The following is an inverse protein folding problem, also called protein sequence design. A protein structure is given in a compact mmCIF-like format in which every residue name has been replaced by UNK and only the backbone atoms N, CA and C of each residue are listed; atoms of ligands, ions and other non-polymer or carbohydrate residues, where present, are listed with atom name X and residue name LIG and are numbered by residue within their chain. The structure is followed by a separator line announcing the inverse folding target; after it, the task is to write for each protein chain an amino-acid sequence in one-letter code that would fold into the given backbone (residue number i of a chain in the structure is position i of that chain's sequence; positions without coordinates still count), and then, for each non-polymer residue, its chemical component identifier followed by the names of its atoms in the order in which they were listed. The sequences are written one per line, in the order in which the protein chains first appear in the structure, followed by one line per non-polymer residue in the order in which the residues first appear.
data_IF_990639204453
#
_entry.id   IF_990639204453
#
_cell.length_a   1.000
_cell.length_b   1.000
_cell.length_c   1.000
_cell.angle_alpha   90.00
_cell.angle_beta   90.00
_cell.angle_gamma   90.00
#
_symmetry.space_group_name_H-M   'P 1'
#
loop_
_entity.id
_entity.type
_entity.pdbx_description
1 polymer ?
#
# COMPACT_ATOMS: atom_id res chain seq x y z
N UNK A 1 31.98 16.43 13.91
CA UNK A 1 31.19 16.00 13.29
C UNK A 1 31.91 15.43 12.25
N UNK A 2 32.42 13.82 12.70
CA UNK A 2 32.59 13.36 11.99
C UNK A 2 32.57 12.90 10.57
N UNK A 3 33.47 12.85 9.81
CA UNK A 3 32.90 12.75 7.99
C UNK A 3 31.76 11.55 7.93
N UNK A 4 31.00 11.17 7.53
CA UNK A 4 30.04 10.44 6.87
C UNK A 4 30.56 9.33 6.50
N UNK A 5 30.79 8.04 6.89
CA UNK A 5 31.24 7.23 6.04
C UNK A 5 30.50 6.64 4.45
N UNK A 6 31.38 7.23 3.71
CA UNK A 6 30.88 7.57 2.63
C UNK A 6 30.88 6.14 1.70
N UNK A 7 31.03 4.81 2.40
CA UNK A 7 31.14 3.56 1.74
C UNK A 7 29.43 3.29 1.35
N UNK A 8 29.11 2.70 0.44
CA UNK A 8 27.75 1.95 0.43
C UNK A 8 27.37 1.47 1.25
N UNK A 9 26.31 1.29 1.83
CA UNK A 9 25.60 0.33 3.06
C UNK A 9 25.48 -1.08 2.63
N UNK A 10 26.16 -1.76 4.03
CA UNK A 10 26.60 -3.21 3.76
C UNK A 10 25.25 -3.95 4.03
N UNK A 11 24.78 -4.87 3.73
CA UNK A 11 23.32 -5.93 4.34
C UNK A 11 23.48 -6.24 5.39
N UNK A 12 24.71 -6.21 6.26
CA UNK A 12 24.77 -6.22 7.64
C UNK A 12 24.35 -4.97 8.31
N UNK A 13 24.44 -3.95 7.65
CA UNK A 13 24.27 -2.37 8.43
C UNK A 13 22.67 -2.68 8.41
N UNK A 14 22.33 -2.49 6.88
CA UNK A 14 20.68 -2.76 7.02
C UNK A 14 20.32 -3.36 7.62
N UNK A 15 20.53 -4.67 7.89
CA UNK A 15 19.36 -5.56 9.20
C UNK A 15 19.60 -5.18 10.08
N UNK A 16 21.16 -4.45 10.82
CA UNK A 16 20.96 -3.87 11.83
C UNK A 16 20.30 -2.63 12.60
N UNK A 17 19.90 -1.89 11.52
CA UNK A 17 18.54 -1.01 11.45
C UNK A 17 17.07 -1.87 11.27
N UNK A 18 16.67 -3.19 10.44
CA UNK A 18 15.77 -3.59 10.65
C UNK A 18 15.68 -4.02 12.00
N UNK A 19 16.87 -4.83 12.59
CA UNK A 19 16.47 -5.07 14.12
C UNK A 19 16.08 -4.21 15.36
N UNK A 20 16.87 -3.38 15.24
CA UNK A 20 17.03 -2.40 16.25
C UNK A 20 15.54 -1.00 15.87
N UNK A 21 14.87 -1.44 14.49
CA UNK A 21 13.67 -0.21 14.51
C UNK A 21 12.64 -1.14 14.67
N UNK A 22 12.46 -2.43 14.00
CA UNK A 22 11.21 -2.88 14.03
C UNK A 22 11.23 -4.78 14.44
N UNK A 23 12.39 -4.82 14.77
CA UNK A 23 12.52 -5.91 15.96
C UNK A 23 12.81 -7.57 14.43
N UNK A 24 12.79 -7.40 13.52
CA UNK A 24 13.25 -8.00 12.59
C UNK A 24 14.61 -9.32 12.83
N UNK A 25 14.90 -10.17 12.67
CA UNK A 25 15.82 -10.84 12.70
C UNK A 25 16.61 -10.63 11.61
N UNK A 26 15.97 -10.60 10.11
CA UNK A 26 16.57 -10.86 8.92
C UNK A 26 15.29 -10.35 7.96
N UNK A 27 16.09 -9.68 7.16
CA UNK A 27 15.38 -9.24 5.52
C UNK A 27 14.68 -10.58 5.28
N UNK A 28 13.51 -10.94 4.79
CA UNK A 28 13.09 -11.62 3.20
C UNK A 28 13.93 -11.85 2.55
N UNK A 29 13.90 -13.04 1.58
CA UNK A 29 15.10 -13.32 0.44
C UNK A 29 14.37 -12.02 -0.43
N UNK A 30 13.25 -11.91 -0.69
CA UNK A 30 12.84 -10.67 -1.67
C UNK A 30 12.94 -9.67 -1.22
N UNK A 31 12.86 -9.14 -0.47
CA UNK A 31 13.56 -7.51 0.11
C UNK A 31 14.80 -7.54 -0.06
N UNK A 32 16.33 -8.04 0.06
CA UNK A 32 17.23 -7.83 0.13
C UNK A 32 17.72 -7.24 -1.15
N UNK A 33 17.68 -7.65 -2.09
CA UNK A 33 17.61 -6.75 -4.30
C UNK A 33 16.97 -5.48 -3.71
N UNK A 34 15.70 -5.33 -3.16
CA UNK A 34 15.18 -4.21 -3.00
C UNK A 34 15.99 -2.91 -2.64
N UNK A 35 16.22 -3.76 -1.07
CA UNK A 35 16.35 -2.57 0.21
C UNK A 35 18.08 -2.34 -0.48
N UNK A 36 19.08 -3.35 -0.70
CA UNK A 36 20.08 -3.12 -1.03
C UNK A 36 20.52 -2.15 -2.37
N UNK A 37 19.43 -2.20 -3.74
CA UNK A 37 19.63 -1.25 -4.64
C UNK A 37 19.04 0.52 -4.01
N UNK A 38 18.00 0.09 -3.16
CA UNK A 38 17.46 1.25 -2.76
C UNK A 38 18.27 2.12 -2.12
N UNK A 39 19.25 1.67 -1.05
CA UNK A 39 19.89 2.23 -0.20
C UNK A 39 21.13 2.54 -0.71
N UNK A 40 21.77 2.07 -1.76
CA UNK A 40 22.78 2.37 -2.68
C UNK A 40 22.47 3.54 -3.63
N UNK A 41 21.46 3.86 -3.65
CA UNK A 41 21.05 5.01 -4.90
C UNK A 41 20.49 4.41 -6.10
N UNK A 42 20.12 3.45 -6.10
CA UNK A 42 19.66 3.08 -7.74
C UNK A 42 18.46 2.38 -7.84
N UNK A 43 17.93 3.00 -8.84
CA UNK A 43 16.28 2.51 -9.12
C UNK A 43 15.60 1.19 -9.52
N UNK A 44 14.44 1.01 -8.48
CA UNK A 44 14.16 -0.64 -8.41
C UNK A 44 12.62 -0.61 -8.93
N UNK A 45 12.23 -1.94 -9.43
CA UNK A 45 11.05 -2.16 -9.50
C UNK A 45 10.63 -3.59 -9.31
N UNK A 46 9.58 -3.07 -7.84
CA UNK A 46 9.51 -4.44 -7.22
C UNK A 46 8.14 -5.34 -7.20
N UNK A 47 7.90 -5.84 -7.70
CA UNK A 47 6.62 -7.08 -7.77
C UNK A 47 6.60 -8.00 -6.91
N UNK A 48 6.01 -7.63 -5.96
CA UNK A 48 6.08 -7.91 -4.93
C UNK A 48 4.34 -8.40 -4.19
N UNK A 49 4.19 -9.88 -3.81
CA UNK A 49 2.71 -10.02 -3.41
C UNK A 49 2.55 -9.33 -1.95
N UNK A 50 0.81 -9.20 -1.85
CA UNK A 50 0.44 -8.45 -0.37
C UNK A 50 0.80 -9.60 0.49
N UNK A 51 1.38 -8.79 1.52
CA UNK A 51 1.88 -8.91 2.71
C UNK A 51 3.07 -9.73 2.25
N UNK A 52 3.78 -8.86 1.42
CA UNK A 52 5.33 -9.54 1.03
C UNK A 52 6.26 -8.33 1.88
N UNK A 53 6.06 -7.90 2.70
CA UNK A 53 6.57 -6.70 3.43
C UNK A 53 6.97 -5.32 2.57
N UNK A 54 6.42 -4.95 1.71
CA UNK A 54 6.94 -3.56 0.77
C UNK A 54 7.02 -2.68 1.17
N UNK A 55 6.69 -1.79 2.16
CA UNK A 55 6.85 -0.99 3.36
C UNK A 55 8.43 -0.84 3.86
N UNK A 56 8.98 -2.48 4.49
CA UNK A 56 10.57 -2.02 4.46
C UNK A 56 11.50 -2.16 3.53
N UNK A 57 11.22 -2.58 2.46
CA UNK A 57 10.92 -2.40 0.82
C UNK A 57 11.74 -0.56 0.68
N UNK A 58 11.01 0.23 1.14
CA UNK A 58 11.43 1.38 0.79
C UNK A 58 11.91 2.27 2.54
N UNK A 59 11.36 1.55 3.42
CA UNK A 59 11.67 2.38 4.67
C UNK A 59 12.63 1.93 5.32
N UNK A 60 13.38 1.05 5.16
CA UNK A 60 14.97 1.10 5.67
C UNK A 60 15.80 1.72 4.44
N UNK A 61 15.54 1.75 3.38
CA UNK A 61 16.42 2.72 1.87
C UNK A 61 16.24 4.10 2.55
N UNK A 62 15.34 4.75 2.93
CA UNK A 62 15.09 6.00 3.45
C UNK A 62 15.50 6.60 4.34
N UNK A 63 15.39 5.53 5.36
CA UNK A 63 15.93 6.13 6.60
C UNK A 63 17.44 6.40 6.79
N UNK A 64 18.33 5.20 5.93
CA UNK A 64 19.58 5.33 5.85
C UNK A 64 20.29 6.28 5.06
N UNK A 65 19.59 6.13 4.07
CA UNK A 65 19.94 7.59 2.91
C UNK A 65 19.75 8.99 3.85
N UNK A 66 18.84 8.98 4.39
CA UNK A 66 18.84 10.44 5.59
C UNK A 66 17.84 11.12 4.37
N UNK A 67 17.65 12.53 4.71
CA UNK A 67 16.49 13.84 4.01
C UNK A 67 15.47 13.23 4.28
N UNK A 68 14.28 13.37 3.19
CA UNK A 68 13.19 13.10 2.86
C UNK A 68 13.21 11.88 2.29
N UNK A 69 12.54 10.78 2.69
CA UNK A 69 11.77 9.52 1.66
C UNK A 69 10.28 10.64 1.43
N UNK A 70 10.29 10.70 0.02
CA UNK A 70 8.92 11.16 -0.45
C UNK A 70 7.74 10.08 -0.69
N UNK A 71 7.00 9.38 -0.36
CA UNK A 71 6.05 8.02 -0.56
C UNK A 71 5.13 8.99 -1.11
N UNK A 72 4.81 8.27 -2.47
CA UNK A 72 3.31 8.86 -3.11
C UNK A 72 2.62 7.07 -3.02
N UNK A 73 1.60 7.47 -2.24
CA UNK A 73 0.76 6.45 -2.15
C UNK A 73 -0.79 6.57 -2.48
N UNK A 74 -1.96 6.02 -3.32
CA UNK A 74 -3.45 6.26 -3.01
C UNK A 74 -3.89 5.71 -2.06
N UNK A 75 -3.84 5.29 -0.83
CA UNK A 75 -4.68 4.86 0.08
C UNK A 75 -4.42 6.08 1.39
N UNK A 76 -5.29 6.41 1.95
CA UNK A 76 -5.25 7.29 2.77
C UNK A 76 -5.29 6.87 4.30
N UNK A 77 -5.97 5.90 4.24
CA UNK A 77 -5.89 5.31 5.78
C UNK A 77 -4.70 3.86 5.74
N UNK A 78 -3.89 3.62 4.89
CA UNK A 78 -2.63 3.10 4.78
C UNK A 78 -1.85 4.29 5.41
N UNK A 79 -1.80 5.24 4.55
CA UNK A 79 -0.64 6.57 4.61
C UNK A 79 -1.10 6.75 6.04
N UNK A 80 -1.80 6.29 7.08
CA UNK A 80 -2.00 6.81 8.10
C UNK A 80 -1.31 5.90 9.23
N UNK A 81 -1.84 4.63 9.17
CA UNK A 81 -1.42 3.49 9.54
C UNK A 81 0.19 3.37 9.70
N UNK A 82 0.82 3.73 8.07
CA UNK A 82 2.01 3.68 7.85
C UNK A 82 3.14 4.95 8.69
N UNK A 83 2.57 6.32 8.92
CA UNK A 83 2.86 7.61 9.68
C UNK A 83 2.72 7.03 11.16
N UNK A 84 1.81 6.19 11.39
CA UNK A 84 1.59 6.24 13.27
C UNK A 84 2.72 4.86 13.59
N UNK A 85 2.91 3.86 12.73
CA UNK A 85 4.07 3.17 12.60
C UNK A 85 5.38 3.04 13.14
N UNK A 86 6.11 4.29 11.88
CA UNK A 86 7.10 5.37 11.77
C UNK A 86 7.18 6.20 13.38
N UNK A 87 5.91 6.48 13.27
CA UNK A 87 6.42 7.80 15.11
C UNK A 87 6.55 6.46 15.80
N UNK A 88 5.77 5.22 15.87
CA UNK A 88 5.81 4.80 16.83
C UNK A 88 7.44 4.04 17.40
N UNK A 89 8.23 4.25 16.18
CA UNK A 89 9.23 3.67 16.34
C UNK A 89 10.51 4.88 16.78
N UNK A 90 10.17 6.52 17.17
CA UNK A 90 11.01 7.35 16.84
C UNK A 90 11.33 7.75 15.48
N UNK A 91 10.53 7.55 14.23
CA UNK A 91 11.02 8.31 12.89
C UNK A 91 10.51 9.12 12.31
N UNK A 92 10.82 9.90 12.48
CA UNK A 92 9.70 11.62 12.22
C UNK A 92 9.13 10.77 10.46
N UNK A 93 7.62 11.17 10.10
CA UNK A 93 6.46 11.19 9.46
C UNK A 93 5.49 11.51 9.38
N UNK A 94 5.22 12.10 8.47
CA UNK A 94 3.96 13.07 8.34
C UNK A 94 3.43 12.65 6.65
N UNK A 95 1.79 12.85 6.23
CA UNK A 95 1.06 12.76 5.73
C UNK A 95 0.41 13.84 4.98
N UNK A 96 0.57 14.27 3.80
CA UNK A 96 0.02 15.08 2.93
C UNK A 96 -1.21 14.42 2.38
N UNK A 97 -2.29 14.75 2.86
CA UNK A 97 -3.99 13.98 2.27
C UNK A 97 -4.60 15.15 1.76
N UNK A 98 -5.89 15.19 1.21
CA UNK A 98 -6.52 16.02 0.42
C UNK A 98 -7.41 16.52 1.50
N UNK A 99 -7.40 15.93 2.26
CA UNK A 99 -8.71 16.60 3.07
C UNK A 99 -8.29 17.08 4.44
N UNK A 100 -6.78 17.54 4.42
CA UNK A 100 -6.22 18.46 5.36
C UNK A 100 -6.22 19.75 5.44
N UNK A 101 -6.66 20.93 6.43
CA UNK A 101 -6.91 22.68 6.10
C UNK A 101 -5.43 22.64 5.51
N UNK A 102 -5.33 24.18 5.43
CA UNK A 102 -3.91 24.98 4.13
C UNK A 102 -3.08 24.58 5.72
N UNK A 103 -3.95 25.29 6.99
CA UNK A 103 -2.58 25.65 7.86
C UNK A 103 -1.50 24.32 7.94
N UNK A 104 -2.41 23.36 8.39
CA UNK A 104 -1.72 22.24 8.33
C UNK A 104 -0.87 21.40 7.17
N UNK A 105 -1.51 21.88 6.34
CA UNK A 105 -0.75 21.30 4.91
C UNK A 105 0.61 21.80 4.82
N UNK A 106 0.21 23.72 4.84
CA UNK A 106 1.46 24.19 4.93
C UNK A 106 2.78 23.48 6.10
N UNK A 107 2.39 23.79 7.25
CA UNK A 107 2.91 23.04 8.50
C UNK A 107 3.74 22.27 7.93
N UNK A 108 3.11 20.95 7.53
CA UNK A 108 3.54 19.85 7.34
C UNK A 108 4.88 20.13 6.34
N UNK A 109 4.36 20.87 4.58
CA UNK A 109 5.51 20.86 3.71
C UNK A 109 6.68 22.00 4.23
N UNK A 110 6.39 22.77 5.62
CA UNK A 110 8.10 23.42 6.00
C UNK A 110 8.48 22.55 7.15
N UNK A 111 8.18 21.50 7.33
CA UNK A 111 8.41 20.93 8.36
C UNK A 111 9.37 19.81 7.47
N UNK A 112 9.04 19.17 6.08
CA UNK A 112 9.80 18.54 5.34
C UNK A 112 11.02 19.07 4.89
N UNK A 113 10.55 20.57 4.70
CA UNK A 113 11.85 21.44 4.17
C UNK A 113 12.89 22.02 5.09
N UNK A 114 12.46 22.34 6.56
CA UNK A 114 13.58 22.68 7.42
C UNK A 114 13.65 21.50 8.12
N UNK A 115 13.06 20.54 8.39
CA UNK A 115 13.28 19.85 9.65
C UNK A 115 14.40 18.74 9.05
N UNK A 116 14.53 17.70 10.22
CA UNK A 116 15.99 16.91 10.18
C UNK A 116 16.27 15.52 8.89
N UNK A 117 14.60 15.72 8.07
CA UNK A 117 14.48 14.71 7.27
C UNK A 117 13.31 13.78 7.74
N UNK A 118 13.32 12.58 7.28
CA UNK A 118 12.00 11.81 7.38
C UNK A 118 11.30 11.10 6.55
N UNK A 119 10.09 10.63 6.45
CA UNK A 119 9.40 10.18 5.25
C UNK A 119 8.21 11.80 5.41
N UNK A 120 7.62 11.64 4.24
CA UNK A 120 6.55 12.60 3.82
C UNK A 120 5.93 11.42 3.17
N UNK A 121 4.61 10.96 3.38
CA UNK A 121 3.39 10.80 2.66
C UNK A 121 2.81 11.47 1.96
N UNK A 122 2.41 11.02 0.52
CA UNK A 122 1.55 12.07 -0.47
C UNK A 122 0.74 11.88 -1.21
N UNK A 123 -0.20 11.92 -0.81
CA UNK A 123 -1.73 11.71 -1.94
C UNK A 123 -1.59 11.89 -3.32
N UNK A 124 -1.63 11.03 -4.45
CA UNK A 124 -1.25 11.48 -5.51
C UNK A 124 -2.02 12.97 -6.33
N UNK A 125 -3.18 13.24 -5.91
CA UNK A 125 -3.39 14.41 -6.37
C UNK A 125 -3.02 15.76 -5.35
N UNK A 126 -2.06 15.74 -4.38
CA UNK A 126 -1.41 16.82 -4.00
C UNK A 126 0.01 17.22 -5.23
N UNK A 127 0.11 16.19 -5.88
CA UNK A 127 1.30 16.61 -6.73
C UNK A 127 1.13 17.78 -7.66
N UNK A 128 -0.21 17.48 -8.07
CA UNK A 128 -0.26 19.03 -9.31
C UNK A 128 -0.46 20.51 -8.65
N UNK A 129 -0.68 20.38 -7.22
CA UNK A 129 -0.75 21.61 -6.35
C UNK A 129 0.69 22.60 -6.31
N UNK A 130 0.68 24.16 -6.79
CA UNK A 130 1.71 24.81 -7.10
C UNK A 130 2.78 24.98 -5.79
N UNK A 131 2.06 25.11 -4.53
CA UNK A 131 2.18 24.80 -2.80
C UNK A 131 3.27 23.40 -2.83
N UNK A 132 2.50 22.21 -3.43
CA UNK A 132 3.62 21.30 -2.74
C UNK A 132 5.10 21.31 -4.10
N UNK A 133 4.24 21.38 -5.41
CA UNK A 133 5.64 21.60 -6.45
C UNK A 133 6.42 22.26 -6.17
N UNK A 134 6.29 23.78 -5.49
CA UNK A 134 7.51 24.37 -5.04
C UNK A 134 7.96 23.99 -3.82
N UNK A 135 7.20 23.82 -2.62
CA UNK A 135 7.99 23.03 -1.50
C UNK A 135 8.60 21.96 -1.69
N UNK A 136 8.25 20.87 -2.73
CA UNK A 136 9.08 19.75 -2.74
C UNK A 136 10.28 20.27 -3.59
N UNK A 137 10.53 20.83 -4.41
CA UNK A 137 11.96 21.06 -4.93
C UNK A 137 12.71 21.99 -4.39
N UNK A 138 12.22 22.59 -3.04
CA UNK A 138 13.03 23.03 -2.07
C UNK A 138 13.81 22.11 -0.56
N UNK A 139 13.06 20.66 -0.89
CA UNK A 139 13.48 19.59 0.21
C UNK A 139 14.85 18.81 -0.36
N UNK A 140 15.32 18.41 0.66
CA UNK A 140 16.42 17.14 0.32
C UNK A 140 15.98 15.95 0.26
N UNK A 141 15.54 15.53 -0.59
CA UNK A 141 14.12 14.33 -1.30
C UNK A 141 15.66 13.20 -1.89
N UNK A 142 16.18 12.19 -0.86
CA UNK A 142 16.65 11.69 -1.65
C UNK A 142 16.26 9.92 -1.75
N UNK A 143 15.15 9.93 -1.56
CA UNK A 143 14.33 8.57 -1.67
C UNK A 143 12.92 8.85 -2.24
N UNK A 144 12.44 8.42 -3.22
CA UNK A 144 11.18 8.50 -3.69
C UNK A 144 10.70 6.95 -3.82
N UNK A 145 9.25 6.26 -2.91
CA UNK A 145 8.81 5.43 -3.08
C UNK A 145 7.40 5.75 -3.82
N UNK A 146 6.98 4.68 -5.05
CA UNK A 146 5.84 5.24 -5.35
C UNK A 146 5.17 3.45 -5.10
N UNK A 147 4.00 3.64 -4.17
CA UNK A 147 3.32 2.43 -3.86
C UNK A 147 2.28 2.46 -4.61
N UNK A 148 1.59 1.13 -5.02
CA UNK A 148 0.73 0.32 -5.98
C UNK A 148 1.58 1.62 -6.95
N UNK A 149 2.14 1.29 -7.70
CA UNK A 149 3.02 1.53 -8.69
C UNK A 149 2.03 1.54 -10.08
N UNK A 150 1.31 0.28 -10.21
CA UNK A 150 0.26 -0.36 -11.27
C UNK A 150 -0.80 0.73 -11.21
N UNK A 151 -0.73 1.56 -10.79
CA UNK A 151 -2.04 2.88 -10.63
C UNK A 151 -0.97 4.29 -11.74
N UNK A 152 0.18 4.40 -12.37
CA UNK A 152 0.67 5.12 -13.38
C UNK A 152 0.09 4.26 -14.46
N UNK A 153 -0.14 2.86 -15.35
CA UNK A 153 -0.21 2.54 -16.15
C UNK A 153 -1.92 2.46 -16.76
N UNK A 154 -2.19 3.06 -17.74
CA UNK A 154 -3.37 2.60 -18.06
C UNK A 154 -4.14 1.43 -18.42
N UNK A 155 -2.96 0.91 -18.49
CA UNK A 155 -3.36 -1.03 -18.52
C UNK A 155 -3.06 -1.68 -17.11
N UNK A 156 -3.19 -0.71 -16.28
CA UNK A 156 -3.16 -1.16 -14.83
C UNK A 156 -4.70 -1.43 -14.43
N UNK A 157 -5.05 -2.03 -13.83
CA UNK A 157 -6.91 -2.08 -13.17
C UNK A 157 -7.30 -1.41 -12.32
N UNK A 158 -6.31 -0.60 -11.74
CA UNK A 158 -6.58 0.83 -11.00
C UNK A 158 -5.84 1.54 -11.35
N UNK A 159 -5.92 2.56 -12.57
CA UNK A 159 -5.35 3.56 -13.36
C UNK A 159 -6.08 4.84 -12.55
N UNK A 160 -4.91 5.84 -12.29
CA UNK A 160 -5.28 7.19 -11.92
C UNK A 160 -4.40 8.17 -12.49
N UNK A 161 -5.13 9.02 -12.98
CA UNK A 161 -4.39 10.21 -14.02
C UNK A 161 -3.39 11.09 -13.06
N UNK A 162 -3.69 11.24 -11.67
CA UNK A 162 -3.13 12.16 -11.10
C UNK A 162 -1.70 10.98 -10.31
N UNK A 163 -1.56 9.73 -10.79
CA UNK A 163 -0.35 9.21 -10.58
C UNK A 163 0.96 9.73 -12.34
N UNK A 164 0.38 10.11 -13.27
CA UNK A 164 1.06 10.93 -14.18
C UNK A 164 1.83 12.00 -13.83
N UNK A 165 1.65 12.54 -13.03
CA UNK A 165 2.28 13.50 -12.09
C UNK A 165 3.38 13.36 -11.50
N UNK A 166 3.76 12.19 -11.03
CA UNK A 166 4.79 11.69 -9.96
C UNK A 166 5.76 11.81 -11.00
N UNK A 167 6.43 11.15 -12.12
CA UNK A 167 7.26 11.35 -13.16
C UNK A 167 8.12 12.59 -12.90
N UNK A 168 7.64 13.61 -13.16
CA UNK A 168 8.13 14.74 -13.35
C UNK A 168 9.03 15.26 -11.93
N UNK A 169 8.59 14.86 -11.05
CA UNK A 169 9.49 14.39 -9.48
C UNK A 169 10.84 14.14 -9.74
N UNK A 170 11.30 13.35 -11.27
CA UNK A 170 12.28 12.79 -11.00
C UNK A 170 13.12 14.13 -11.68
N UNK A 171 12.86 15.32 -12.34
CA UNK A 171 13.72 16.02 -12.77
C UNK A 171 14.02 17.37 -11.62
N UNK A 172 13.26 17.62 -10.81
CA UNK A 172 13.24 18.12 -9.56
C UNK A 172 14.52 17.37 -8.40
N UNK A 173 14.08 16.25 -8.53
CA UNK A 173 15.26 15.30 -7.62
C UNK A 173 15.95 14.23 -8.58
N UNK A 174 16.60 14.50 -9.24
CA UNK A 174 17.91 13.52 -10.67
C UNK A 174 18.27 12.75 -9.60
N UNK A 175 19.18 12.62 -8.34
CA UNK A 175 19.81 12.03 -7.47
C UNK A 175 19.17 11.15 -6.53
N UNK A 176 18.01 11.32 -6.28
CA UNK A 176 17.07 10.44 -5.88
C UNK A 176 17.25 9.05 -6.28
N UNK A 177 16.92 8.15 -5.45
CA UNK A 177 16.56 6.53 -5.54
C UNK A 177 15.41 6.19 -5.69
N UNK A 178 14.96 5.54 -6.43
CA UNK A 178 13.33 5.45 -6.86
C UNK A 178 13.27 4.02 -6.74
N UNK A 179 11.82 3.74 -5.92
CA UNK A 179 11.59 2.10 -5.70
C UNK A 179 9.87 2.59 -6.02
N UNK A 180 9.92 1.87 -6.95
CA UNK A 180 8.07 1.77 -7.42
C UNK A 180 8.13 0.11 -6.83
N UNK A 181 6.92 0.17 -5.95
CA UNK A 181 6.30 -1.21 -5.76
C UNK A 181 4.43 -1.50 -5.93
N UNK A 182 4.43 -2.71 -6.44
CA UNK A 182 3.42 -3.09 -6.64
C UNK A 182 3.30 -4.39 -6.51
N UNK A 183 2.03 -4.62 -6.25
CA UNK A 183 1.52 -6.23 -6.09
C UNK A 183 1.93 -7.08 -7.09
N UNK A 184 0.83 -6.45 -8.53
CA UNK A 184 0.25 -7.08 -9.37
C UNK A 184 0.93 -5.74 -10.71
N UNK A 185 1.60 -6.62 -11.34
CA UNK A 185 1.61 -5.90 -12.62
C UNK A 185 2.46 -7.07 -14.31
N UNK A 186 2.10 -6.90 -15.06
CA UNK A 186 2.12 -7.52 -16.00
C UNK A 186 3.34 -6.91 -16.82
N UNK A 187 3.84 -7.58 -17.70
CA UNK A 187 5.33 -7.07 -18.29
C UNK A 187 4.76 -5.50 -18.96
N UNK A 188 4.05 -5.25 -19.61
CA UNK A 188 3.42 -4.14 -19.92
C UNK A 188 3.22 -2.69 -19.34
N UNK A 189 2.58 -2.81 -18.33
CA UNK A 189 2.54 -2.87 -17.01
C UNK A 189 3.79 -2.50 -16.20
N UNK A 190 4.84 -3.18 -15.96
CA UNK A 190 5.97 -2.96 -15.70
C UNK A 190 6.81 -1.81 -16.89
N UNK A 191 6.74 -2.14 -18.15
CA UNK A 191 7.49 -0.98 -18.68
C UNK A 191 7.10 0.20 -18.45
N UNK A 192 5.61 0.18 -18.65
CA UNK A 192 4.82 1.44 -18.79
C UNK A 192 5.31 2.10 -17.18
N UNK A 193 5.43 1.55 -16.19
CA UNK A 193 5.84 2.29 -14.41
C UNK A 193 6.94 2.69 -15.00
N UNK A 194 8.11 1.70 -15.79
CA UNK A 194 9.68 2.30 -15.35
C UNK A 194 9.81 3.56 -16.38
N UNK A 195 8.76 3.42 -17.75
CA UNK A 195 8.88 4.63 -18.67
C UNK A 195 7.98 5.81 -18.10
N UNK A 196 6.82 6.02 -17.13
CA UNK A 196 6.59 7.09 -16.66
C UNK A 196 6.82 7.43 -15.23
N UNK A 197 7.67 6.88 -15.35
CA UNK A 197 8.40 7.26 -13.66
C UNK A 197 9.73 7.88 -13.64
N UNK A 198 9.96 7.76 -15.70
CA UNK A 198 11.22 7.95 -15.73
C UNK A 198 12.60 7.24 -15.29
N UNK A 199 12.58 5.90 -14.93
CA UNK A 199 13.65 5.06 -14.09
C UNK A 199 14.33 4.57 -14.97
N UNK A 200 15.68 5.22 -14.54
CA UNK A 200 16.95 4.57 -15.18
C UNK A 200 17.67 3.90 -14.75
N UNK A 201 17.49 2.87 -15.79
CA UNK A 201 18.02 1.74 -15.57
C UNK A 201 17.62 0.58 -14.01
N UNK A 202 16.32 0.41 -14.04
CA UNK A 202 15.92 -0.10 -12.66
C UNK A 202 16.30 -1.40 -12.53
N UNK A 203 16.32 -1.89 -10.96
CA UNK A 203 16.55 -3.27 -11.16
C UNK A 203 15.00 -4.02 -11.16
N UNK A 204 14.75 -4.26 -12.10
CA UNK A 204 13.24 -5.24 -11.93
C UNK A 204 13.48 -6.24 -11.46
N UNK A 205 12.54 -6.34 -10.02
CA UNK A 205 12.46 -7.66 -9.33
C UNK A 205 10.67 -8.21 -9.36
N UNK A 206 10.98 -9.52 -9.43
CA UNK A 206 9.82 -10.43 -9.55
C UNK A 206 9.71 -11.13 -8.94
N UNK A 207 8.79 -11.73 -7.63
CA UNK A 207 8.83 -12.68 -6.94
C UNK A 207 7.50 -12.98 -7.13
N UNK A 208 7.71 -14.57 -7.50
CA UNK A 208 6.07 -15.38 -7.99
C UNK A 208 5.11 -15.09 -6.87
N UNK A 209 4.00 -15.27 -7.54
CA UNK A 209 2.76 -14.79 -6.92
C UNK A 209 1.91 -16.40 -5.94
N UNK A 210 3.00 -17.02 -6.12
CA UNK A 210 2.59 -18.10 -5.48
C UNK A 210 2.61 -18.14 -3.53
N UNK A 211 1.51 -18.65 -3.34
CA UNK A 211 1.00 -18.28 -1.29
C UNK A 211 0.86 -19.58 -1.45
N UNK A 212 1.81 -20.46 -1.00
CA UNK A 212 1.53 -22.04 -0.33
C UNK A 212 0.28 -22.08 0.24
N UNK A 213 0.19 -21.27 1.76
CA UNK A 213 -0.80 -20.54 2.97
C UNK A 213 -2.10 -20.54 2.21
N UNK A 214 -2.51 -20.34 0.79
CA UNK A 214 -3.62 -20.37 0.44
C UNK A 214 -4.15 -21.09 -0.78
N UNK A 215 -5.59 -21.66 -0.15
CA UNK A 215 -6.57 -22.66 -1.27
C UNK A 215 -7.31 -21.78 -1.90
N UNK A 216 -7.27 -22.58 -3.34
CA UNK A 216 -8.37 -21.65 -3.97
C UNK A 216 -9.33 -22.63 -4.24
N UNK A 217 -10.35 -22.31 -4.70
CA UNK A 217 -11.20 -23.07 -4.90
C UNK A 217 -12.77 -22.37 -5.55
N UNK A 218 -13.49 -23.34 -6.62
CA UNK A 218 -14.50 -22.42 -7.53
C UNK A 218 -15.83 -23.37 -7.29
N UNK A 219 -16.39 -23.04 -7.19
CA UNK A 219 -17.90 -23.52 -7.00
C UNK A 219 -19.17 -22.71 -8.05
N UNK A 220 -18.90 -23.79 -8.79
CA UNK A 220 -20.70 -23.66 -9.52
C UNK A 220 -21.83 -24.05 -8.57
N UNK A 221 -23.02 -22.44 -8.33
CA UNK A 221 -24.03 -23.20 -7.65
C UNK A 221 -25.37 -22.60 -8.25
N UNK A 222 -26.04 -23.49 -7.95
CA UNK A 222 -27.44 -23.14 -8.78
C UNK A 222 -28.34 -21.77 -8.03
N UNK A 223 -27.69 -21.37 -6.34
CA UNK A 223 -28.35 -20.74 -5.81
C UNK A 223 -27.54 -19.77 -5.19
N UNK A 224 -26.41 -18.48 -5.41
CA UNK A 224 -25.43 -18.15 -4.45
C UNK A 224 -25.78 -17.66 -3.25
N UNK A 225 -27.00 -17.10 -2.74
CA UNK A 225 -27.54 -17.00 -1.57
C UNK A 225 -27.35 -17.89 -0.76
N UNK A 226 -27.97 -18.94 -1.15
CA UNK A 226 -28.22 -20.09 0.07
C UNK A 226 -26.09 -20.73 -0.09
N UNK A 227 -25.35 -20.86 -1.59
CA UNK A 227 -23.84 -21.20 -0.92
C UNK A 227 -23.50 -19.58 -0.11
N UNK A 228 -23.36 -18.28 -0.21
CA UNK A 228 -22.80 -17.84 0.93
C UNK A 228 -23.48 -18.23 2.16
N UNK A 229 -24.40 -18.66 2.39
CA UNK A 229 -25.32 -19.12 4.26
C UNK A 229 -24.45 -20.23 4.18
N UNK A 230 -24.01 -21.04 2.97
CA UNK A 230 -23.48 -22.54 3.84
C UNK A 230 -22.29 -22.64 4.30
N UNK A 231 -21.41 -21.30 3.02
CA UNK A 231 -20.19 -20.83 2.94
C UNK A 231 -19.71 -20.19 4.51
N UNK A 232 -20.70 -19.63 4.98
CA UNK A 232 -20.51 -19.19 6.27
C UNK A 232 -20.91 -20.11 7.76
N UNK A 233 -21.48 -21.11 7.87
CA UNK A 233 -21.95 -21.88 8.43
C UNK A 233 -20.25 -22.72 8.66
N UNK A 234 -19.89 -23.06 7.44
CA UNK A 234 -18.51 -23.71 7.37
C UNK A 234 -17.30 -23.10 7.48
N UNK A 235 -17.53 -21.78 7.63
CA UNK A 235 -16.53 -21.21 7.92
C UNK A 235 -16.14 -20.59 9.71
N UNK A 236 -14.87 -20.41 9.64
CA UNK A 236 -14.68 -19.71 11.48
C UNK A 236 -14.23 -18.41 10.99
N UNK A 237 -14.01 -17.96 12.18
CA UNK A 237 -12.85 -16.56 12.24
C UNK A 237 -13.14 -15.35 11.20
N UNK A 238 -12.58 -14.17 11.38
CA UNK A 238 -12.85 -13.29 10.25
C UNK A 238 -12.81 -13.70 8.54
N UNK A 239 -13.69 -13.43 8.37
CA UNK A 239 -14.45 -13.26 6.81
C UNK A 239 -14.84 -12.07 5.88
N UNK A 240 -14.21 -12.19 4.81
CA UNK A 240 -14.64 -11.46 3.45
C UNK A 240 -15.64 -11.74 2.52
N UNK A 241 -16.43 -11.20 2.08
CA UNK A 241 -17.61 -11.54 1.05
C UNK A 241 -17.56 -10.53 -0.14
N UNK A 242 -17.07 -10.32 -0.70
CA UNK A 242 -16.69 -9.55 -1.94
C UNK A 242 -17.42 -9.58 -2.98
N UNK A 243 -18.12 -8.55 -3.13
CA UNK A 243 -19.35 -8.52 -4.17
C UNK A 243 -19.78 -7.41 -5.62
N UNK A 244 -20.37 -7.45 -6.40
CA UNK A 244 -19.91 -6.34 -7.44
C UNK A 244 -20.23 -4.64 -6.98
N UNK A 245 -21.80 -4.69 -6.50
CA UNK A 245 -21.89 -3.38 -6.13
C UNK A 245 -22.53 -3.09 -4.68
N UNK A 246 -22.64 -1.89 -4.23
CA UNK A 246 -23.02 -0.99 -3.06
C UNK A 246 -24.32 -1.78 -2.34
N UNK A 247 -25.75 -1.90 -3.44
CA UNK A 247 -26.44 -2.34 -3.03
C UNK A 247 -26.44 -4.28 -2.72
N UNK A 248 -25.82 -4.91 -3.67
CA UNK A 248 -25.31 -5.95 -3.15
C UNK A 248 -24.85 -6.28 -1.81
N UNK A 249 -23.82 -5.53 -1.44
CA UNK A 249 -23.37 -5.59 -0.03
C UNK A 249 -24.05 -5.44 1.03
N UNK A 250 -25.13 -4.27 0.81
CA UNK A 250 -26.14 -4.58 1.90
C UNK A 250 -26.66 -5.40 1.74
N UNK A 251 -27.76 -5.81 0.62
CA UNK A 251 -28.69 -6.88 0.34
C UNK A 251 -27.57 -8.52 1.36
N UNK A 252 -26.28 -8.71 1.03
CA UNK A 252 -25.64 -9.58 1.49
C UNK A 252 -25.38 -9.78 2.84
N UNK A 253 -24.84 -8.36 3.25
CA UNK A 253 -24.80 -7.78 5.13
C UNK A 253 -25.90 -8.75 5.55
N UNK A 254 -27.47 -7.83 5.29
CA UNK A 254 -28.23 -8.41 5.78
C UNK A 254 -29.13 -9.80 5.82
N UNK A 255 -29.06 -10.34 4.74
CA UNK A 255 -29.00 -11.46 4.74
C UNK A 255 -27.94 -12.19 5.41
N UNK A 256 -26.73 -11.95 6.03
CA UNK A 256 -25.94 -12.71 6.78
C UNK A 256 -26.86 -12.82 8.03
N UNK A 257 -27.01 -11.43 8.43
CA UNK A 257 -28.06 -10.96 9.66
C UNK A 257 -28.82 -11.88 10.10
N UNK A 258 -29.80 -11.95 9.17
CA UNK A 258 -31.19 -12.39 8.88
C UNK A 258 -30.41 -14.09 9.75
N UNK A 259 -29.98 -14.84 8.85
CA UNK A 259 -28.92 -16.44 9.18
C UNK A 259 -28.13 -16.30 10.17
N UNK A 260 -27.86 -14.83 11.48
CA UNK A 260 -27.29 -15.03 13.01
C UNK A 260 -25.78 -14.68 13.20
N UNK A 261 -25.05 -14.28 11.49
CA UNK A 261 -23.77 -14.20 11.80
C UNK A 261 -23.96 -13.05 11.67
N UNK A 262 -22.82 -12.21 12.41
CA UNK A 262 -22.70 -10.99 12.65
C UNK A 262 -21.57 -10.27 11.37
N UNK A 263 -22.44 -9.65 10.80
CA UNK A 263 -21.96 -9.04 9.60
C UNK A 263 -22.71 -7.48 9.03
N UNK A 264 -21.47 -6.70 8.14
CA UNK A 264 -21.91 -5.21 7.53
C UNK A 264 -21.43 -5.29 6.61
N UNK A 265 -22.24 -4.35 6.21
CA UNK A 265 -21.36 -3.51 4.62
C UNK A 265 -20.38 -2.70 4.51
N UNK A 266 -19.23 -3.19 3.63
CA UNK A 266 -18.61 -1.88 3.19
C UNK A 266 -18.50 -1.61 1.50
N UNK A 267 -18.83 0.03 1.49
CA UNK A 267 -18.60 0.40 0.26
C UNK A 267 -18.09 2.19 0.43
N UNK A 268 -18.04 2.17 -1.05
CA UNK A 268 -17.25 3.67 -1.15
C UNK A 268 -18.83 5.01 -0.94
N UNK A 269 -19.52 3.92 -1.04
CA UNK A 269 -21.49 5.12 -0.51
C UNK A 269 -21.27 5.69 0.33
N UNK A 270 -21.11 4.84 1.40
CA UNK A 270 -20.82 4.63 3.34
C UNK A 270 -20.72 6.06 3.26
N UNK A 271 -20.70 6.77 4.72
CA UNK A 271 -19.98 7.69 5.44
C UNK A 271 -18.47 8.00 5.80
N UNK A 272 -17.93 8.29 5.64
CA UNK A 272 -16.49 7.96 6.33
C UNK A 272 -16.96 7.51 7.94
N UNK A 273 -17.85 7.62 8.76
CA UNK A 273 -17.91 7.36 9.71
C UNK A 273 -18.28 5.63 10.06
N UNK A 274 -18.78 5.44 9.25
CA UNK A 274 -19.66 4.42 9.49
C UNK A 274 -18.69 3.17 8.55
N UNK A 275 -17.89 3.75 7.57
CA UNK A 275 -16.96 2.65 7.54
C UNK A 275 -15.89 2.67 8.05
N UNK A 276 -15.39 3.44 9.16
CA UNK A 276 -14.21 3.42 10.42
C UNK A 276 -15.13 2.08 11.21
N UNK A 277 -16.08 3.15 11.44
CA UNK A 277 -17.11 1.95 12.49
C UNK A 277 -17.22 0.24 12.04
N UNK A 278 -17.58 0.00 11.06
CA UNK A 278 -17.75 -1.40 10.11
C UNK A 278 -16.17 -1.87 10.40
N UNK A 279 -14.92 -0.87 10.03
CA UNK A 279 -13.38 -1.52 9.61
C UNK A 279 -13.05 -1.86 11.04
N UNK A 280 -13.00 -0.96 12.13
CA UNK A 280 -12.69 -0.85 13.57
C UNK A 280 -13.68 -2.45 14.60
N UNK A 281 -14.73 -2.29 14.11
CA UNK A 281 -15.65 -3.63 14.70
C UNK A 281 -15.06 -4.67 14.44
N UNK A 282 -14.80 -4.98 12.96
CA UNK A 282 -14.11 -5.99 12.39
C UNK A 282 -13.22 -6.60 12.28
N UNK A 283 -11.56 -5.69 12.68
CA UNK A 283 -10.65 -5.39 13.35
C UNK A 283 -10.27 -5.99 14.73
N UNK A 284 -11.84 -5.78 15.32
CA UNK A 284 -11.64 -5.94 16.99
C UNK A 284 -12.30 -7.38 16.94
N UNK A 285 -12.66 -8.37 15.86
CA UNK A 285 -13.37 -9.12 15.83
C UNK A 285 -15.16 -9.37 16.51
N UNK A 286 -15.47 -7.97 16.44
CA UNK A 286 -17.02 -8.00 16.85
C UNK A 286 -17.58 -8.55 16.00
N UNK A 287 -17.34 -7.90 14.25
CA UNK A 287 -18.05 -8.54 13.57
C UNK A 287 -16.81 -9.27 12.56
N UNK A 288 -17.83 -10.58 12.02
CA UNK A 288 -17.23 -11.72 11.55
C UNK A 288 -16.56 -11.91 10.01
N UNK A 289 -18.17 -11.37 9.74
CA UNK A 289 -18.32 -10.85 8.28
C UNK A 289 -18.32 -9.75 7.45
N UNK A 290 -17.27 -9.00 6.58
CA UNK A 290 -17.46 -7.50 5.78
C UNK A 290 -17.55 -8.47 4.94
N UNK A 291 -19.23 -7.81 4.11
CA UNK A 291 -19.54 -8.22 2.58
C UNK A 291 -19.76 -6.97 2.24
N UNK A 292 -18.45 -6.78 0.99
CA UNK A 292 -18.12 -5.33 0.22
C UNK A 292 -17.35 -5.80 -0.99
N UNK A 293 -17.19 -4.22 -1.55
CA UNK A 293 -16.75 -4.22 -2.79
C UNK A 293 -14.92 -4.02 -2.64
N UNK A 294 -14.69 -4.27 -3.95
CA UNK A 294 -13.08 -3.63 -4.49
C UNK A 294 -12.84 -2.39 -3.50
N UNK A 295 -13.84 -1.49 -2.89
CA UNK A 295 -13.46 -0.33 -1.70
C UNK A 295 -12.58 -1.18 -0.64
N UNK A 296 -13.20 -1.71 -0.11
CA UNK A 296 -12.79 -2.90 1.14
C UNK A 296 -11.05 -4.00 0.37
N UNK A 297 -9.98 -3.83 1.18
CA UNK A 297 -9.05 -4.90 1.37
C UNK A 297 -7.72 -4.07 0.96
N UNK A 298 -7.76 -3.18 0.21
CA UNK A 298 -6.36 -2.47 0.21
C UNK A 298 -6.13 -2.06 1.31
N UNK A 299 -4.83 -2.38 2.12
CA UNK A 299 -3.95 -1.49 2.99
C UNK A 299 -4.51 -1.39 4.70
N UNK A 300 -5.12 -3.07 4.08
CA UNK A 300 -6.08 -3.75 5.62
C UNK A 300 -4.79 -4.73 6.57
N UNK A 301 -4.05 -4.35 7.21
CA UNK A 301 -3.57 -5.15 8.15
C UNK A 301 -4.43 -5.91 9.15
N UNK A 302 -4.94 -7.06 9.07
CA UNK A 302 -5.29 -8.03 9.92
C UNK A 302 -5.06 -9.41 9.87
N UNK A 303 -4.12 -10.06 10.56
CA UNK A 303 -3.49 -11.45 10.38
C UNK A 303 -4.33 -12.88 10.68
N UNK A 304 -5.87 -12.85 10.70
CA UNK A 304 -6.60 -13.82 11.46
C UNK A 304 -7.71 -13.73 10.14
N UNK A 305 -7.66 -13.39 9.20
CA UNK A 305 -8.46 -13.42 7.83
C UNK A 305 -8.34 -14.85 7.41
N UNK A 306 -9.16 -15.86 7.59
CA UNK A 306 -8.88 -17.15 7.18
C UNK A 306 -10.16 -17.34 5.55
N UNK A 307 -11.08 -16.51 5.66
CA UNK A 307 -11.66 -17.18 4.46
C UNK A 307 -12.32 -15.81 3.97
N UNK A 308 -12.04 -15.68 2.50
CA UNK A 308 -12.20 -14.95 1.34
C UNK A 308 -13.28 -15.61 0.32
N UNK A 309 -14.88 -14.50 0.32
CA UNK A 309 -15.50 -15.52 -0.73
C UNK A 309 -15.61 -14.87 -1.75
N UNK A 310 -15.59 -14.94 -3.42
CA UNK A 310 -16.67 -13.92 -4.17
C UNK A 310 -17.44 -14.44 -4.73
N UNK A 311 -19.08 -13.65 -4.33
CA UNK A 311 -20.04 -13.94 -5.06
C UNK A 311 -20.12 -14.02 -6.28
N UNK A 312 -18.99 -13.28 -7.18
CA UNK A 312 -18.75 -13.23 -8.90
C UNK A 312 -17.69 -13.36 -9.15
N UNK A 313 -17.66 -14.00 -9.99
CA UNK A 313 -16.19 -14.06 -10.80
C UNK A 313 -15.53 -12.96 -10.60
N UNK A 314 -14.08 -12.16 -10.43
CA UNK A 314 -13.83 -10.82 -9.97
C UNK A 314 -13.35 -10.36 -11.60
N UNK A 315 -13.48 -8.97 -11.92
CA UNK A 315 -13.22 -8.55 -12.81
C UNK A 315 -11.98 -9.04 -13.96
N UNK A 316 -10.74 -8.78 -13.15
CA UNK A 316 -9.36 -9.85 -13.59
C UNK A 316 -8.46 -10.91 -12.74
N UNK A 317 -8.03 -11.33 -13.06
CA UNK A 317 -7.07 -11.95 -12.06
C UNK A 317 -6.06 -11.21 -11.41
N UNK A 318 -5.59 -9.61 -11.81
CA UNK A 318 -4.60 -9.35 -11.17
C UNK A 318 -5.28 -8.50 -10.29
N UNK A 319 -7.03 -8.05 -10.32
CA UNK A 319 -8.00 -8.07 -9.37
C UNK A 319 -8.01 -9.08 -8.09
N UNK A 320 -8.19 -10.29 -8.48
CA UNK A 320 -8.62 -11.59 -7.82
C UNK A 320 -7.78 -11.91 -6.68
N UNK A 321 -6.07 -11.47 -7.31
CA UNK A 321 -5.19 -11.94 -6.58
C UNK A 321 -4.63 -10.82 -5.64
N UNK A 322 -5.63 -9.36 -5.85
CA UNK A 322 -5.01 -8.44 -4.64
C UNK A 322 -5.95 -8.78 -4.09
N UNK A 323 -7.32 -9.07 -4.29
CA UNK A 323 -8.52 -9.37 -3.40
C UNK A 323 -7.92 -10.43 -2.08
N UNK A 324 -6.92 -11.92 -2.81
CA UNK A 324 -7.30 -12.94 -2.20
C UNK A 324 -5.94 -12.62 -1.35
#
# INVERSE_FOLDING_TARGET
MTPADTSPPTLAALEQVLRDRWGYPAFRPSQIPVVMSGAQGGDTLAILPTGGGKSICYQIPGLVRGGICLVVSPLVALMADQVQGLRARGIAAEALTAGLRQDEAERILDNARFGPGGFLFVAPERLSQPTFKSACQAMDVRTIAVDEAHCVSQWGHAFRADYLEVGQIRSWHPKASWIALTATATEQVADDIERLLGMTRPSRLRVGMRRPNLAFSVHDVPDRHAAVIDWGHRTTGSAILYVRSRREAEAMAAMLQAHGFTAAPYHAGMSRSDRNDHQEQWIAGKLRILACTTAFGMGIDKADVRHIAHAHIPESPEGYIQEA
#
